data_IF_319725599343
#
_entry.id   IF_319725599343
#
_cell.length_a   1.000
_cell.length_b   1.000
_cell.length_c   1.000
_cell.angle_alpha   90.00
_cell.angle_beta   90.00
_cell.angle_gamma   90.00
#
_symmetry.space_group_name_H-M   'P 1'
#
loop_
_entity.id
_entity.type
_entity.pdbx_description
1 polymer ?
#
# COMPACT_ATOMS: atom_id res chain seq x y z
N UNK A 1 15.68 -1.40 -17.41
CA UNK A 1 15.95 -1.77 -15.59
C UNK A 1 15.33 -2.56 -15.14
N UNK A 2 15.37 -3.50 -14.25
CA UNK A 2 15.15 -4.67 -13.76
C UNK A 2 14.24 -3.83 -12.49
N UNK A 3 12.95 -4.50 -12.33
CA UNK A 3 12.27 -4.10 -11.40
C UNK A 3 12.92 -4.18 -10.07
N UNK A 4 14.33 -5.24 -9.75
CA UNK A 4 15.03 -4.97 -8.32
C UNK A 4 15.52 -3.89 -8.25
N UNK A 5 14.80 -2.60 -8.27
CA UNK A 5 15.59 -1.38 -8.42
C UNK A 5 14.66 -0.33 -7.38
N UNK A 6 13.33 -1.15 -7.42
CA UNK A 6 12.24 -0.24 -6.68
C UNK A 6 12.70 -0.18 -5.30
N UNK A 7 13.54 -0.42 -4.24
CA UNK A 7 14.05 -0.74 -2.89
C UNK A 7 12.89 0.30 -1.97
N UNK A 8 12.46 0.32 -0.75
CA UNK A 8 12.15 1.12 0.29
C UNK A 8 13.11 2.16 0.35
N UNK A 9 14.68 1.90 0.48
CA UNK A 9 15.71 2.71 1.25
C UNK A 9 16.17 3.65 -0.40
N UNK A 10 15.70 3.61 -1.37
CA UNK A 10 15.50 4.31 -2.36
C UNK A 10 14.41 5.32 -2.78
N UNK A 11 13.18 5.06 -2.65
CA UNK A 11 12.47 5.52 -2.38
C UNK A 11 12.08 6.47 -1.30
N UNK A 12 13.08 6.11 0.20
CA UNK A 12 13.09 7.31 0.93
C UNK A 12 14.13 8.25 0.60
N UNK A 13 15.42 8.27 0.08
CA UNK A 13 15.95 8.54 -0.34
C UNK A 13 15.81 9.62 -1.46
N UNK A 14 15.00 9.36 -2.64
CA UNK A 14 14.58 10.37 -3.60
C UNK A 14 13.39 11.13 -2.91
N UNK A 15 12.69 10.54 -1.95
CA UNK A 15 11.59 11.83 -0.95
C UNK A 15 12.38 12.37 -0.57
N UNK A 16 13.75 11.79 0.07
CA UNK A 16 14.45 13.48 0.79
C UNK A 16 15.07 14.36 0.07
N UNK A 17 15.89 13.80 -1.30
CA UNK A 17 16.19 14.65 -1.82
C UNK A 17 15.03 15.98 -2.65
N UNK A 18 14.36 15.08 -3.27
CA UNK A 18 13.18 16.09 -4.01
C UNK A 18 12.33 16.35 -3.84
N UNK A 19 11.68 16.03 -2.29
CA UNK A 19 10.57 15.98 -1.91
C UNK A 19 11.12 17.48 -1.09
N UNK A 20 11.96 17.52 -0.75
CA UNK A 20 12.97 18.99 0.19
C UNK A 20 13.22 20.17 -0.95
N UNK A 21 12.75 20.06 -1.96
CA UNK A 21 13.23 20.92 -3.10
C UNK A 21 11.89 21.63 -3.24
N UNK A 22 10.94 20.93 -3.18
CA UNK A 22 8.96 22.36 -3.14
C UNK A 22 9.19 22.53 -1.74
N UNK A 23 8.68 23.91 -2.61
CA UNK A 23 8.73 25.02 -1.21
C UNK A 23 7.61 25.38 -0.97
N UNK A 24 7.18 25.12 0.76
CA UNK A 24 6.12 25.34 1.13
C UNK A 24 5.08 26.10 0.70
N UNK A 25 5.19 27.47 -0.09
CA UNK A 25 4.28 27.48 -0.61
C UNK A 25 3.88 27.42 -1.82
N UNK A 26 4.16 26.12 -2.44
CA UNK A 26 4.12 25.11 -3.92
C UNK A 26 3.03 24.75 -2.91
N UNK A 27 2.86 23.97 -1.65
CA UNK A 27 1.98 22.73 -0.84
C UNK A 27 0.44 24.11 -0.72
N UNK A 28 -0.35 23.04 -0.29
CA UNK A 28 -1.64 23.31 0.15
C UNK A 28 -1.56 23.87 1.38
N UNK A 29 -2.06 24.79 1.99
CA UNK A 29 -2.16 25.12 2.81
C UNK A 29 -2.86 24.17 4.13
N UNK A 30 -3.80 22.84 3.35
CA UNK A 30 -4.79 22.39 4.42
C UNK A 30 -5.36 21.06 3.75
N UNK A 31 -4.68 20.79 2.13
CA UNK A 31 -4.95 19.52 1.48
C UNK A 31 -3.68 18.98 1.65
N UNK A 32 -3.98 17.42 1.61
CA UNK A 32 -3.01 16.83 1.53
C UNK A 32 -2.43 16.35 0.12
N UNK A 33 -1.05 16.73 -0.63
CA UNK A 33 -0.89 15.92 -1.56
C UNK A 33 0.30 15.46 -1.46
N UNK A 34 1.15 14.56 -2.35
CA UNK A 34 2.32 13.55 -2.56
C UNK A 34 3.05 14.63 -1.91
N UNK A 35 4.33 13.98 -1.18
CA UNK A 35 5.17 14.19 -0.80
C UNK A 35 5.85 15.19 -2.18
N UNK A 36 6.08 14.65 -3.27
CA UNK A 36 7.27 14.32 -4.31
C UNK A 36 6.01 13.58 -5.14
N UNK A 37 6.06 13.64 -6.48
CA UNK A 37 5.63 12.96 -7.56
C UNK A 37 4.08 12.62 -7.77
N UNK A 38 3.61 11.28 -7.92
CA UNK A 38 1.93 11.02 -7.85
C UNK A 38 1.25 10.48 -6.86
N UNK A 39 0.01 10.74 -6.64
CA UNK A 39 -1.41 10.15 -5.38
C UNK A 39 -2.52 9.88 -6.21
N UNK A 40 -2.69 8.99 -5.97
CA UNK A 40 -3.99 8.39 -6.21
C UNK A 40 -4.75 7.84 -4.75
N UNK A 41 -5.23 6.68 -4.47
CA UNK A 41 -6.22 6.38 -3.81
C UNK A 41 -5.84 6.43 -2.14
N UNK A 42 -6.07 7.00 -1.40
CA UNK A 42 -6.63 6.46 0.16
C UNK A 42 -5.97 5.27 0.68
N UNK A 43 -5.54 5.38 1.32
CA UNK A 43 -4.84 3.79 1.95
C UNK A 43 -4.80 4.29 3.41
N UNK A 44 -5.42 3.05 4.09
CA UNK A 44 -4.67 2.70 5.34
C UNK A 44 -5.06 3.73 6.73
N UNK A 45 -6.47 4.59 6.37
CA UNK A 45 -6.12 5.63 6.96
C UNK A 45 -6.73 5.00 8.78
N UNK A 46 -6.44 5.38 9.66
CA UNK A 46 -6.84 4.67 10.92
C UNK A 46 -6.19 6.35 11.79
N UNK A 47 -6.82 5.79 13.27
CA UNK A 47 -6.20 6.38 14.34
C UNK A 47 -4.88 5.73 15.21
N UNK A 48 -3.76 6.21 15.28
CA UNK A 48 -2.53 5.35 15.74
C UNK A 48 -1.64 6.32 16.71
N UNK A 49 -1.44 5.90 17.76
CA UNK A 49 -0.54 6.75 19.07
C UNK A 49 -0.83 7.78 18.88
N UNK A 50 -1.98 8.66 18.92
CA UNK A 50 -2.37 10.09 18.87
C UNK A 50 -2.32 10.96 17.83
N UNK A 51 -2.06 10.29 16.46
CA UNK A 51 -2.24 10.74 15.26
C UNK A 51 -3.04 10.15 14.53
N UNK A 52 -4.05 10.67 13.45
CA UNK A 52 -4.43 10.31 12.18
C UNK A 52 -3.13 10.42 11.11
N UNK A 53 -3.19 8.65 11.09
CA UNK A 53 -2.11 8.39 9.93
C UNK A 53 -2.84 7.93 8.62
N UNK A 54 -2.23 8.61 7.58
CA UNK A 54 -2.91 8.78 5.90
C UNK A 54 -2.20 8.08 5.22
N UNK A 55 -1.78 6.85 4.39
CA UNK A 55 -1.42 6.35 3.48
C UNK A 55 -1.65 6.57 2.05
N UNK A 56 -1.40 6.60 1.34
CA UNK A 56 -1.58 6.98 -0.33
C UNK A 56 -0.75 5.66 -1.38
N UNK A 57 -1.76 5.47 -2.44
CA UNK A 57 -1.13 4.84 -3.55
C UNK A 57 -0.19 6.22 -3.88
N UNK A 58 1.13 5.56 -4.34
CA UNK A 58 2.59 6.51 -4.47
C UNK A 58 3.56 6.05 -5.67
N UNK A 59 3.39 6.96 -6.70
CA UNK A 59 5.19 6.89 -7.45
C UNK A 59 5.70 8.16 -6.94
N UNK A 60 7.15 7.87 -5.57
CA UNK A 60 7.82 8.63 -6.16
C UNK A 60 8.63 9.48 -6.64
N UNK A 61 8.59 9.00 -8.05
CA UNK A 61 9.69 9.05 -9.20
C UNK A 61 9.22 9.93 -9.84
N UNK A 62 7.87 9.71 -10.58
CA UNK A 62 7.06 10.54 -11.86
C UNK A 62 5.83 10.84 -11.14
N UNK A 63 4.96 12.24 -12.10
CA UNK A 63 3.59 12.69 -12.05
C UNK A 63 2.97 11.52 -13.13
N UNK A 64 3.70 10.33 -12.31
CA UNK A 64 2.37 9.33 -13.59
C UNK A 64 1.95 8.18 -12.75
N UNK A 65 1.49 7.41 -12.87
CA UNK A 65 0.91 5.95 -12.83
C UNK A 65 1.71 5.16 -12.82
N UNK A 66 3.33 4.17 -11.77
CA UNK A 66 3.57 3.21 -11.97
C UNK A 66 4.27 2.60 -11.07
N UNK A 67 4.75 1.60 -10.90
CA UNK A 67 5.17 0.50 -9.70
C UNK A 67 4.67 1.27 -8.61
N UNK A 68 3.67 0.92 -8.18
CA UNK A 68 3.30 1.64 -6.75
C UNK A 68 3.55 1.25 -5.62
N UNK A 69 4.08 2.11 -4.83
CA UNK A 69 4.40 2.31 -3.16
C UNK A 69 3.22 2.91 -2.36
N UNK A 70 3.63 2.70 -0.91
CA UNK A 70 2.41 3.58 -0.32
C UNK A 70 3.05 4.77 0.57
N UNK A 71 2.80 5.78 0.32
CA UNK A 71 3.14 7.15 0.69
C UNK A 71 2.52 7.01 1.98
N UNK A 72 3.02 8.08 2.95
CA UNK A 72 3.05 8.56 4.16
C UNK A 72 2.64 10.07 4.69
N UNK A 73 1.35 9.87 5.30
CA UNK A 73 1.15 11.69 6.09
C UNK A 73 0.52 11.48 7.71
N UNK A 74 0.54 12.17 8.71
CA UNK A 74 0.04 12.13 9.71
C UNK A 74 -0.39 13.22 9.97
N UNK A 75 -1.17 13.69 11.09
CA UNK A 75 -2.41 14.64 11.35
C UNK A 75 -2.61 14.40 12.60
N UNK A 76 -2.89 15.33 13.74
CA UNK A 76 -3.56 15.70 14.39
C UNK A 76 -5.03 16.50 14.70
N UNK A 77 -5.09 16.66 13.30
CA UNK A 77 -6.48 18.01 13.43
C UNK A 77 -7.27 17.60 11.87
N UNK A 78 -6.51 16.79 11.34
CA UNK A 78 -6.84 16.25 10.14
C UNK A 78 -7.03 17.78 8.79
N UNK A 79 -6.45 18.25 8.97
CA UNK A 79 -6.28 20.04 8.24
C UNK A 79 -4.84 19.92 7.70
N UNK A 80 -3.63 19.74 8.78
CA UNK A 80 -2.30 20.05 9.00
C UNK A 80 -2.15 18.74 8.76
N UNK A 81 -1.28 18.07 7.76
CA UNK A 81 -0.55 17.04 7.25
C UNK A 81 1.11 17.07 7.49
N UNK A 82 1.60 16.13 8.05
CA UNK A 82 3.46 16.48 8.37
C UNK A 82 3.44 14.87 7.59
N UNK A 83 4.52 15.08 6.58
CA UNK A 83 4.81 14.19 5.78
C UNK A 83 6.06 13.22 6.42
N UNK A 84 6.06 11.52 6.78
CA UNK A 84 6.58 10.70 7.35
C UNK A 84 7.08 10.48 5.63
N UNK A 85 7.99 9.35 5.95
CA UNK A 85 9.28 8.52 4.96
C UNK A 85 8.47 7.38 3.94
N UNK A 86 8.01 7.37 3.45
CA UNK A 86 7.93 6.16 2.24
C UNK A 86 7.22 4.73 2.76
N UNK A 87 6.24 4.55 3.29
CA UNK A 87 6.02 2.91 4.23
C UNK A 87 6.20 1.76 3.45
N UNK A 88 5.64 1.48 2.14
CA UNK A 88 5.96 0.55 1.68
C UNK A 88 6.43 0.79 0.20
N UNK A 89 7.49 -0.35 -0.62
CA UNK A 89 7.54 -0.46 -1.74
C UNK A 89 7.56 -1.33 -2.37
N UNK A 90 7.78 -1.63 -3.86
CA UNK A 90 7.41 -2.69 -4.47
C UNK A 90 8.68 -3.86 -4.79
N UNK A 91 9.51 -4.20 -3.48
CA UNK A 91 10.56 -4.71 -2.99
C UNK A 91 10.12 -6.33 -2.53
N UNK A 92 9.15 -6.66 -2.38
CA UNK A 92 9.31 -8.36 -2.06
C UNK A 92 8.54 -9.03 -3.31
N UNK A 93 8.66 -10.18 -3.42
CA UNK A 93 8.44 -11.59 -3.94
C UNK A 93 6.50 -11.37 -4.02
N UNK A 94 6.06 -10.72 -3.16
CA UNK A 94 4.45 -10.71 -3.44
C UNK A 94 3.97 -9.73 -4.42
N UNK A 95 5.02 -8.54 -4.39
CA UNK A 95 4.89 -7.18 -4.61
C UNK A 95 5.83 -6.71 -5.90
N UNK A 96 6.87 -7.05 -6.06
CA UNK A 96 8.22 -6.75 -7.30
C UNK A 96 7.77 -6.62 -8.53
N UNK A 97 6.68 -5.58 -9.04
CA UNK A 97 5.69 -6.08 -9.89
C UNK A 97 4.92 -4.50 -10.18
N UNK A 98 3.63 -4.42 -10.69
CA UNK A 98 3.07 -3.12 -10.52
C UNK A 98 3.09 -2.48 -8.94
N UNK A 99 3.43 -3.46 -7.74
CA UNK A 99 3.90 -3.09 -6.82
C UNK A 99 2.46 -3.23 -5.76
N UNK A 100 2.81 -2.38 -4.60
CA UNK A 100 1.89 -2.17 -3.67
C UNK A 100 0.50 -1.19 -3.74
N UNK A 101 -0.76 -1.98 -4.05
CA UNK A 101 -1.92 -1.62 -4.49
C UNK A 101 -2.51 -1.22 -2.93
N UNK A 102 -3.77 -0.81 -3.21
CA UNK A 102 -4.83 -0.19 -1.82
C UNK A 102 -4.94 -1.02 -1.08
N UNK A 103 -5.27 -0.72 0.44
CA UNK A 103 -5.66 -1.72 1.38
C UNK A 103 -6.01 -0.52 2.70
N UNK A 104 -5.70 -1.17 3.87
CA UNK A 104 -6.07 -0.25 4.93
C UNK A 104 -4.93 -0.69 6.34
N UNK A 105 -5.58 -0.14 7.66
CA UNK A 105 -4.48 -0.45 8.33
C UNK A 105 -5.63 -0.91 9.46
N UNK A 106 -5.30 -1.51 11.04
CA UNK A 106 -5.38 -1.08 11.72
C UNK A 106 -4.39 -1.46 13.23
N UNK A 107 -4.69 -1.08 14.13
CA UNK A 107 -4.02 -2.03 15.66
C UNK A 107 -4.24 -3.10 16.06
N UNK A 108 -2.95 -3.86 16.56
CA UNK A 108 -2.77 -4.48 17.07
C UNK A 108 -2.63 -5.04 18.56
N UNK A 109 -2.67 -5.77 19.25
CA UNK A 109 -3.00 -5.95 20.57
C UNK A 109 -1.62 -5.71 21.21
N UNK A 110 -0.74 -6.38 20.47
CA UNK A 110 0.81 -5.65 20.89
C UNK A 110 1.07 -3.93 20.81
N UNK A 111 0.50 -3.53 20.40
CA UNK A 111 0.69 -1.81 20.07
C UNK A 111 1.18 -2.02 18.84
N UNK A 112 1.47 -2.95 17.68
CA UNK A 112 1.94 -2.47 16.94
C UNK A 112 0.83 -2.21 15.63
N UNK A 113 0.99 -1.36 14.11
CA UNK A 113 0.03 -1.56 13.25
C UNK A 113 0.47 -2.45 12.61
N UNK A 114 -0.78 -3.00 11.90
CA UNK A 114 -1.14 -4.10 11.02
C UNK A 114 -1.42 -3.28 9.73
N UNK A 115 -0.72 -3.27 8.22
CA UNK A 115 -1.25 -2.81 7.15
C UNK A 115 -1.43 -4.37 6.62
N UNK A 116 -3.14 -4.48 5.25
CA UNK A 116 -2.96 -5.26 5.18
C UNK A 116 -3.48 -4.74 3.47
N UNK A 117 -2.21 -4.93 2.63
CA UNK A 117 -2.71 -4.43 0.76
C UNK A 117 -2.71 -5.65 0.10
N UNK A 118 -2.80 -4.76 -1.03
CA UNK A 118 -2.95 -6.41 -2.66
C UNK A 118 -1.69 -6.17 -2.87
N UNK A 119 -1.37 -6.91 -2.90
CA UNK A 119 0.15 -7.33 -3.73
C UNK A 119 0.29 -7.59 -4.76
N UNK A 120 0.70 -6.97 -5.81
CA UNK A 120 0.85 -7.31 -7.24
C UNK A 120 1.88 -7.86 -7.83
N UNK A 121 2.49 -8.81 -8.71
CA UNK A 121 3.37 -9.40 -9.69
C UNK A 121 2.65 -9.59 -11.36
N UNK A 122 3.37 -9.21 -12.43
CA UNK A 122 3.13 -9.76 -13.34
C UNK A 122 3.58 -11.16 -13.76
N UNK A 123 2.67 -12.04 -14.12
CA UNK A 123 2.76 -13.58 -14.58
C UNK A 123 2.81 -13.23 -15.92
N UNK A 124 3.45 -14.29 -16.62
CA UNK A 124 3.28 -14.81 -18.19
C UNK A 124 2.57 -15.61 -18.43
N UNK A 125 1.34 -15.51 -18.67
CA UNK A 125 0.06 -16.72 -19.01
C UNK A 125 0.52 -17.72 -19.86
N UNK A 126 -0.18 -18.83 -20.10
CA UNK A 126 -0.29 -20.01 -21.21
C UNK A 126 -0.27 -19.37 -22.32
N UNK A 127 -1.42 -18.22 -22.53
CA UNK A 127 -1.37 -17.60 -24.36
C UNK A 127 0.23 -16.52 -24.64
N UNK A 128 0.86 -16.67 -23.20
CA UNK A 128 1.93 -15.35 -23.50
C UNK A 128 2.18 -14.32 -23.23
N UNK A 129 0.69 -13.26 -23.20
CA UNK A 129 0.26 -12.76 -22.70
C UNK A 129 0.37 -12.30 -20.98
N UNK A 130 1.25 -10.88 -20.70
CA UNK A 130 1.63 -10.50 -19.13
C UNK A 130 -0.04 -9.72 -18.25
N UNK A 131 -0.33 -10.34 -17.25
CA UNK A 131 -1.52 -10.69 -16.49
C UNK A 131 -0.83 -10.23 -15.19
N UNK A 132 -1.57 -9.52 -14.28
CA UNK A 132 -1.34 -8.44 -12.95
C UNK A 132 -2.02 -9.73 -12.00
N UNK A 133 -1.73 -10.56 -11.28
CA UNK A 133 -1.91 -11.58 -10.35
C UNK A 133 -1.72 -10.70 -9.15
N UNK A 134 -3.34 -10.45 -8.63
CA UNK A 134 -3.30 -9.95 -7.41
C UNK A 134 -3.62 -11.21 -5.86
N UNK A 135 -2.59 -10.54 -5.29
CA UNK A 135 -2.86 -11.19 -4.06
C UNK A 135 -2.78 -10.21 -2.44
N UNK A 136 -3.59 -10.19 -1.47
CA UNK A 136 -3.27 -10.26 -0.59
C UNK A 136 -2.21 -10.08 0.76
N UNK A 137 -1.23 -9.00 0.99
CA UNK A 137 -0.65 -9.16 1.76
C UNK A 137 -0.03 -8.01 3.14
N UNK A 138 0.10 -8.53 4.00
CA UNK A 138 0.92 -7.88 5.31
C UNK A 138 1.70 -6.95 5.40
N UNK A 139 1.96 -6.12 6.33
CA UNK A 139 3.21 -5.00 6.37
C UNK A 139 2.76 -4.44 8.12
N UNK A 140 4.09 -5.43 9.23
CA UNK A 140 3.46 -4.69 10.38
C UNK A 140 4.83 -4.13 11.05
N UNK A 141 4.56 -3.24 11.87
CA UNK A 141 5.38 -1.82 11.84
C UNK A 141 4.71 -1.12 13.24
N UNK A 142 5.66 0.55 13.44
CA UNK A 142 5.36 1.38 14.58
C UNK A 142 4.73 2.58 14.31
N UNK A 143 4.38 2.75 12.86
CA UNK A 143 3.99 3.81 12.73
C UNK A 143 4.79 4.28 11.92
N UNK A 144 5.91 4.04 11.35
CA UNK A 144 6.84 4.61 10.48
C UNK A 144 7.83 4.08 9.79
N UNK A 145 8.14 2.58 10.80
CA UNK A 145 8.65 1.70 9.78
C UNK A 145 8.15 0.30 9.75
N UNK A 146 7.89 -0.47 8.76
CA UNK A 146 6.86 -1.46 8.68
C UNK A 146 8.20 -2.64 8.07
N UNK A 147 8.04 -3.64 8.17
CA UNK A 147 8.23 -4.96 7.97
C UNK A 147 6.77 -6.02 7.22
N UNK A 148 7.50 -6.29 5.90
CA UNK A 148 6.98 -7.44 4.77
C UNK A 148 6.98 -9.21 5.45
N UNK A 149 6.51 -9.69 6.57
CA UNK A 149 6.85 -11.25 7.11
C UNK A 149 7.05 -12.12 5.89
N UNK A 150 7.59 -13.22 6.23
CA UNK A 150 8.21 -13.72 4.75
C UNK A 150 6.76 -14.99 4.46
N UNK A 151 5.49 -14.97 5.16
CA UNK A 151 4.31 -15.86 5.25
C UNK A 151 3.80 -14.98 3.58
N UNK A 152 4.24 -13.66 3.57
CA UNK A 152 3.49 -12.97 2.64
C UNK A 152 3.67 -14.02 1.21
N UNK A 153 2.65 -13.96 0.34
CA UNK A 153 0.88 -13.16 0.49
C UNK A 153 0.25 -14.09 1.50
N UNK A 154 -0.78 -13.70 2.63
CA UNK A 154 -1.27 -14.13 3.20
C UNK A 154 -3.00 -14.63 2.88
N UNK A 155 -3.29 -14.28 1.93
CA UNK A 155 -4.15 -14.45 0.63
C UNK A 155 -3.67 -14.52 -0.61
N UNK A 156 -4.42 -15.49 -1.51
CA UNK A 156 -3.89 -15.80 -2.32
C UNK A 156 -5.20 -16.77 -2.91
N UNK A 157 -5.73 -16.63 -5.03
CA UNK A 157 -6.44 -17.38 -5.39
C UNK A 157 -6.64 -18.77 -5.28
N UNK A 158 -6.27 -19.67 -4.49
CA UNK A 158 -6.34 -20.68 -3.66
C UNK A 158 -7.34 -20.55 -2.59
N UNK A 159 -7.83 -19.21 -2.21
CA UNK A 159 -8.84 -19.14 -0.77
C UNK A 159 -9.91 -18.06 -1.35
N UNK A 160 -9.89 -18.12 -2.75
CA UNK A 160 -11.17 -17.71 -3.48
C UNK A 160 -11.76 -18.62 -3.71
N UNK A 161 -13.48 -18.66 -3.53
CA UNK A 161 -14.39 -19.43 -3.95
C UNK A 161 -13.98 -19.92 -5.57
N UNK A 162 -14.93 -20.79 -6.57
CA UNK A 162 -14.81 -21.00 -7.60
C UNK A 162 -15.60 -20.23 -8.38
N UNK A 163 -15.24 -19.67 -9.63
CA UNK A 163 -15.92 -19.08 -10.32
C UNK A 163 -15.68 -17.50 -10.05
N UNK A 164 -14.38 -17.27 -9.28
CA UNK A 164 -13.94 -15.89 -8.80
C UNK A 164 -12.46 -15.73 -9.68
N UNK A 165 -12.26 -14.33 -9.95
CA UNK A 165 -11.06 -13.99 -10.35
C UNK A 165 -10.29 -13.95 -9.81
N UNK A 166 -8.97 -14.14 -10.29
CA UNK A 166 -7.32 -14.38 -9.68
C UNK A 166 -7.18 -12.86 -10.02
N UNK A 167 -7.92 -12.21 -10.83
CA UNK A 167 -6.89 -11.01 -11.84
C UNK A 167 -7.93 -10.17 -10.96
N UNK A 168 -8.74 -9.97 -10.41
CA UNK A 168 -9.78 -9.15 -9.68
C UNK A 168 -9.64 -9.49 -8.23
N UNK A 169 -8.46 -9.58 -7.73
CA UNK A 169 -9.03 -9.49 -6.24
C UNK A 169 -7.74 -8.81 -5.42
N UNK A 170 -8.39 -7.49 -4.60
CA UNK A 170 -7.81 -6.58 -4.18
C UNK A 170 -8.98 -5.69 -3.20
N UNK A 171 -8.31 -4.20 -2.70
CA UNK A 171 -8.67 -3.62 -1.71
C UNK A 171 -8.99 -3.93 -0.08
N UNK A 172 -8.30 -5.00 0.31
CA UNK A 172 -8.54 -5.50 1.72
C UNK A 172 -8.89 -4.80 2.60
N UNK A 173 -9.86 -4.31 3.27
CA UNK A 173 -10.50 -3.99 4.25
C UNK A 173 -10.48 -4.80 5.69
N UNK A 174 -9.44 -4.36 6.65
CA UNK A 174 -8.76 -5.64 8.01
C UNK A 174 -9.27 -4.60 8.88
N UNK A 175 -10.37 -5.29 9.98
CA UNK A 175 -10.07 -4.51 11.27
C UNK A 175 -10.06 -5.79 12.59
N UNK A 176 -10.09 -5.72 13.53
CA UNK A 176 -9.54 -6.39 14.68
C UNK A 176 -10.77 -6.56 15.43
N UNK A 177 -11.79 -8.01 15.67
CA UNK A 177 -12.63 -8.01 16.57
C UNK A 177 -12.60 -7.92 18.12
N UNK A 178 -13.61 -7.89 18.81
CA UNK A 178 -13.41 -8.04 20.20
C UNK A 178 -12.89 -8.75 20.71
N UNK A 179 -12.94 -10.15 20.18
CA UNK A 179 -12.17 -11.47 20.77
C UNK A 179 -10.37 -11.69 20.47
N UNK A 180 -9.99 -10.62 19.32
CA UNK A 180 -8.69 -10.42 19.42
C UNK A 180 -8.75 -11.12 18.10
N UNK A 181 -9.13 -11.53 17.35
CA UNK A 181 -9.31 -12.41 16.23
C UNK A 181 -9.41 -11.05 14.93
N UNK A 182 -8.82 -11.31 13.84
CA UNK A 182 -8.85 -9.90 12.24
C UNK A 182 -9.93 -11.00 11.63
N UNK A 183 -10.51 -9.82 11.34
CA UNK A 183 -11.42 -10.40 10.22
C UNK A 183 -11.31 -9.23 8.38
N UNK A 184 -11.52 -9.64 7.78
CA UNK A 184 -10.90 -8.69 6.66
C UNK A 184 -12.16 -8.87 5.34
N UNK A 185 -12.44 -7.91 4.65
CA UNK A 185 -13.35 -8.34 3.15
C UNK A 185 -12.26 -7.45 2.61
N UNK A 186 -12.56 -7.92 1.15
CA UNK A 186 -11.61 -7.70 0.04
C UNK A 186 -13.31 -7.84 -1.42
N UNK A 187 -12.36 -7.12 -2.31
CA UNK A 187 -13.74 -7.33 -3.38
C UNK A 187 -12.65 -8.19 -4.52
N UNK A 188 -13.46 -8.81 -5.04
CA UNK A 188 -12.97 -10.09 -5.67
C UNK A 188 -14.26 -10.00 -7.23
N UNK A 189 -14.16 -9.92 -8.54
CA UNK A 189 -15.24 -9.72 -9.48
C UNK A 189 -15.25 -11.73 -9.86
N UNK A 190 -16.71 -11.69 -10.29
CA UNK A 190 -16.86 -13.26 -10.64
C UNK A 190 -16.51 -13.50 -12.56
N UNK A 191 -15.89 -14.82 -12.44
CA UNK A 191 -15.77 -14.97 -14.03
C UNK A 191 -16.99 -14.74 -14.67
N UNK A 192 -17.95 -14.76 -14.32
CA UNK A 192 -19.64 -14.17 -15.28
C UNK A 192 -19.65 -12.96 -15.44
N UNK A 193 -18.98 -11.81 -14.62
CA UNK A 193 -18.85 -10.42 -14.45
C UNK A 193 -19.78 -9.97 -13.91
N UNK A 194 -20.25 -10.62 -12.80
CA UNK A 194 -21.17 -10.15 -11.82
C UNK A 194 -20.68 -9.50 -10.60
#
# INVERSE_FOLDING_TARGET
DSMNDLTLQKARAYEAEHGAAISPEERPAYHMTPYVGWLNDPNGFSYYKGKYHQFYQYNPYDVRWAPMHWGHAVSTDLLHWEYLPCALAPDSPADNGPGCFSGSATEMDDGKQLLMYTSVVAEKQPNGEMRDIQTQSIAIGDGLDYEKPACNPVLTQKDLPEGFSKFDFRDPKIWREADGTYSAVTVCLAEDGS
#
